data_IF_629319797395
#
_entry.id   IF_629319797395
#
_cell.length_a   1.000
_cell.length_b   1.000
_cell.length_c   1.000
_cell.angle_alpha   90.00
_cell.angle_beta   90.00
_cell.angle_gamma   90.00
#
_symmetry.space_group_name_H-M   'P 1'
#
loop_
_entity.id
_entity.type
_entity.pdbx_description
1 polymer ?
#
# COMPACT_ATOMS: atom_id res chain seq x y z
N UNK A 1 11.60 -4.67 -0.42
CA UNK A 1 10.26 -5.34 -0.06
C UNK A 1 9.13 -4.95 -0.74
N UNK A 2 8.26 -6.05 -1.65
CA UNK A 2 7.27 -5.57 -1.98
C UNK A 2 5.96 -4.89 -0.73
N UNK A 3 6.01 -5.91 0.04
CA UNK A 3 4.94 -5.12 0.79
C UNK A 3 5.25 -3.61 0.95
N UNK A 4 6.17 -2.48 1.62
CA UNK A 4 6.52 -1.36 2.02
C UNK A 4 6.18 -0.93 0.59
N UNK A 5 6.83 -1.51 -0.37
CA UNK A 5 6.57 -0.50 -1.74
C UNK A 5 5.17 0.02 -1.94
N UNK A 6 4.53 -1.47 -2.09
CA UNK A 6 3.17 -0.85 -2.04
C UNK A 6 2.37 0.14 -1.08
N UNK A 7 2.33 -0.21 0.41
CA UNK A 7 2.28 0.61 1.33
C UNK A 7 2.59 1.92 0.99
N UNK A 8 3.93 2.40 0.46
CA UNK A 8 4.43 3.96 0.31
C UNK A 8 3.55 4.07 -1.21
N UNK A 9 3.16 3.60 -2.19
CA UNK A 9 2.69 3.99 -3.38
C UNK A 9 1.21 3.76 -3.04
N UNK A 10 0.25 3.31 -1.89
CA UNK A 10 -0.96 3.38 -1.75
C UNK A 10 -1.03 4.99 -1.06
N UNK A 11 -0.37 5.23 -0.41
CA UNK A 11 -0.04 6.84 0.34
C UNK A 11 -0.27 7.84 -0.78
N UNK A 12 0.90 7.68 -1.48
CA UNK A 12 1.14 8.45 -2.64
C UNK A 12 0.35 8.76 -3.57
N UNK A 13 -0.29 7.37 -4.13
CA UNK A 13 -1.81 7.53 -4.90
C UNK A 13 -2.80 7.98 -4.38
N UNK A 14 -3.11 8.08 -3.11
CA UNK A 14 -4.14 9.04 -2.10
C UNK A 14 -3.79 10.36 -2.68
N UNK A 15 -2.69 11.01 -1.76
CA UNK A 15 -2.16 11.95 -2.02
C UNK A 15 -2.43 12.87 -3.52
N UNK A 16 -2.06 12.32 -4.22
CA UNK A 16 -2.43 12.82 -6.05
C UNK A 16 -3.86 12.66 -6.14
N UNK A 17 -4.84 11.93 -5.60
CA UNK A 17 -6.28 12.17 -5.48
C UNK A 17 -7.02 13.24 -5.07
N UNK A 18 -6.32 13.49 -3.75
CA UNK A 18 -6.64 14.72 -2.98
C UNK A 18 -6.14 15.61 -3.98
N UNK A 19 -4.90 16.26 -4.65
CA UNK A 19 -4.52 17.35 -4.67
C UNK A 19 -4.82 17.55 -6.19
N UNK A 20 -5.99 16.36 -7.24
CA UNK A 20 -6.10 16.24 -8.34
C UNK A 20 -8.06 16.96 -8.18
N UNK A 21 -8.57 16.28 -7.03
CA UNK A 21 -9.78 16.90 -6.54
C UNK A 21 -10.83 15.58 -6.63
N UNK A 22 -9.81 14.59 -7.15
CA UNK A 22 -10.90 13.34 -7.24
C UNK A 22 -11.33 12.53 -5.53
N UNK A 23 -10.79 12.98 -4.74
CA UNK A 23 -11.12 12.43 -3.20
C UNK A 23 -11.09 13.67 -2.56
N UNK A 24 -12.44 15.06 -2.70
CA UNK A 24 -12.28 16.08 -2.01
C UNK A 24 -12.19 16.15 -0.65
N UNK A 25 -12.88 14.82 0.20
CA UNK A 25 -13.42 14.31 1.14
C UNK A 25 -11.85 13.98 2.28
N UNK A 26 -10.90 13.53 1.09
CA UNK A 26 -9.67 12.84 1.73
C UNK A 26 -8.36 14.21 2.57
N UNK A 27 -7.96 13.76 3.55
CA UNK A 27 -7.36 14.49 4.84
C UNK A 27 -5.89 14.64 4.06
N UNK A 28 -5.08 14.89 4.58
CA UNK A 28 -3.24 15.02 4.45
C UNK A 28 -2.82 13.65 5.61
N UNK A 29 -3.38 13.53 6.32
CA UNK A 29 -2.91 12.22 7.01
C UNK A 29 -3.54 11.07 6.33
N UNK A 30 -2.39 10.01 6.12
CA UNK A 30 -2.93 8.36 5.62
C UNK A 30 -1.98 7.89 6.31
N UNK A 31 -2.46 6.33 6.53
CA UNK A 31 -1.71 5.33 6.91
C UNK A 31 -2.26 3.97 6.01
N UNK A 32 -0.89 3.61 5.63
CA UNK A 32 -1.39 2.18 4.57
C UNK A 32 -0.76 1.11 4.72
N UNK A 33 -1.18 -0.13 5.30
CA UNK A 33 -0.25 -0.85 5.88
C UNK A 33 -0.76 -2.36 4.46
N UNK A 34 -0.14 -3.12 3.81
CA UNK A 34 -0.04 -4.43 3.28
C UNK A 34 0.63 -5.65 3.67
N UNK A 35 -0.09 -6.25 4.09
CA UNK A 35 0.08 -7.86 4.28
C UNK A 35 0.50 -8.80 2.85
N UNK A 36 1.27 -8.84 2.28
CA UNK A 36 1.33 -10.62 1.59
C UNK A 36 1.35 -11.84 2.21
N UNK A 37 1.03 -12.75 1.16
CA UNK A 37 1.79 -13.71 1.55
C UNK A 37 2.99 -14.16 0.55
N UNK A 38 4.03 -15.00 1.05
CA UNK A 38 5.50 -15.71 0.55
C UNK A 38 5.69 -16.45 0.51
N UNK A 39 6.08 -17.69 -0.85
CA UNK A 39 6.95 -18.77 -0.09
C UNK A 39 8.72 -18.27 -0.46
N UNK A 40 9.25 -19.23 0.53
CA UNK A 40 10.36 -18.88 1.04
C UNK A 40 11.31 -19.96 -0.38
N UNK A 41 11.91 -19.70 -1.31
CA UNK A 41 12.13 -20.42 -2.19
C UNK A 41 14.26 -20.11 -2.31
N UNK A 42 14.96 -21.28 -1.63
CA UNK A 42 16.04 -20.99 -1.62
C UNK A 42 16.66 -19.65 -0.42
N UNK A 43 15.81 -19.52 0.53
CA UNK A 43 16.47 -18.54 0.99
C UNK A 43 15.69 -17.01 0.00
N UNK A 44 15.46 -16.77 -0.47
CA UNK A 44 14.61 -15.67 -1.46
C UNK A 44 13.09 -15.45 -0.88
N UNK A 45 12.37 -14.96 -0.57
CA UNK A 45 11.18 -14.44 -0.37
C UNK A 45 10.14 -13.89 -1.37
N UNK A 46 9.37 -14.77 -1.84
CA UNK A 46 9.28 -14.93 -3.30
C UNK A 46 7.46 -14.45 -3.40
N UNK A 47 6.74 -13.19 -3.43
CA UNK A 47 5.65 -12.87 -3.23
C UNK A 47 4.52 -13.27 -3.65
N UNK A 48 3.66 -14.17 -2.79
CA UNK A 48 2.43 -14.81 -4.23
C UNK A 48 1.21 -13.53 -3.89
N UNK A 49 0.90 -13.27 -3.15
CA UNK A 49 -0.35 -12.75 -2.85
C UNK A 49 0.08 -11.62 -2.43
N UNK A 50 -1.02 -10.36 -2.22
CA UNK A 50 -1.60 -9.76 -1.31
C UNK A 50 -2.86 -10.25 -0.11
N UNK A 51 -2.18 -10.26 0.98
CA UNK A 51 -3.57 -11.04 1.42
C UNK A 51 -4.36 -10.13 1.93
N UNK A 52 -3.86 -8.88 2.75
CA UNK A 52 -4.89 -7.43 3.14
C UNK A 52 -3.87 -6.12 2.98
N UNK A 53 -5.06 -5.55 2.64
CA UNK A 53 -5.05 -3.99 3.05
C UNK A 53 -5.64 -3.10 3.71
N UNK A 54 -5.13 -2.48 4.65
CA UNK A 54 -6.01 -1.38 5.21
C UNK A 54 -5.04 -0.25 5.12
N UNK A 55 -6.40 0.34 5.23
CA UNK A 55 -6.61 2.48 4.86
C UNK A 55 -6.89 3.36 5.48
N UNK A 56 -6.16 3.94 6.15
CA UNK A 56 -6.88 4.77 7.35
C UNK A 56 -6.39 6.68 6.61
N UNK A 57 -7.64 7.13 6.58
CA UNK A 57 -7.51 8.43 5.69
C UNK A 57 -8.28 9.50 6.69
#
# INVERSE_FOLDING_TARGET
PLTIMLAHKLNSKLGELRSNGTFPWAGPASNSQVTCEYVFDQGAAVPQRVHTVVEST
#
